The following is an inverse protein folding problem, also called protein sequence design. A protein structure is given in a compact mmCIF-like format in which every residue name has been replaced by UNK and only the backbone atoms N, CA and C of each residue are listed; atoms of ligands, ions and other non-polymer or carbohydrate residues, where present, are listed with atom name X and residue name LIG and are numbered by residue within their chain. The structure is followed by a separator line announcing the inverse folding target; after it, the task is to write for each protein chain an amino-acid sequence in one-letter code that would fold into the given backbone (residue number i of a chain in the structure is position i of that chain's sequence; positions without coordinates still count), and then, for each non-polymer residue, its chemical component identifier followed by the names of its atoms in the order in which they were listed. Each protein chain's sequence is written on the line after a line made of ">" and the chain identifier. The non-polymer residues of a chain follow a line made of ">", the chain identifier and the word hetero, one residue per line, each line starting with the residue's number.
data_IF_649648898997
#
_entry.id   IF_649648898997
#
_cell.length_a   1.000
_cell.length_b   1.000
_cell.length_c   1.000
_cell.angle_alpha   90.00
_cell.angle_beta   90.00
_cell.angle_gamma   90.00
#
_symmetry.space_group_name_H-M   'P 1'
#
loop_
_entity.id
_entity.type
_entity.pdbx_description
1 polymer ?
#
# COMPACT_ATOMS: atom_id res chain seq x y z
N UNK A 1 -105.86 -0.26 47.27
CA UNK A 1 -105.21 -1.06 47.06
C UNK A 1 -105.13 -1.20 45.66
N UNK A 2 -105.57 0.02 44.91
CA UNK A 2 -105.55 -0.13 43.08
C UNK A 2 -104.22 0.98 43.02
N UNK A 3 -103.91 1.74 43.80
CA UNK A 3 -102.75 3.23 43.55
C UNK A 3 -101.39 2.26 44.27
N UNK A 4 -101.24 0.94 44.68
CA UNK A 4 -100.07 1.02 45.35
C UNK A 4 -99.96 -0.15 44.32
N UNK A 5 -100.83 -0.94 43.53
CA UNK A 5 -100.47 -1.90 41.97
C UNK A 5 -99.90 -1.54 41.10
N UNK A 6 -100.42 -0.43 40.99
CA UNK A 6 -99.42 0.42 39.68
C UNK A 6 -98.40 1.19 39.87
N UNK A 7 -98.41 1.79 41.10
CA UNK A 7 -96.75 2.30 41.43
C UNK A 7 -95.71 1.18 41.29
N UNK A 8 -96.22 -0.03 42.28
CA UNK A 8 -95.08 -1.52 42.20
C UNK A 8 -94.83 -1.72 40.65
N UNK A 9 -96.24 -1.57 39.59
CA UNK A 9 -95.93 -2.19 38.16
C UNK A 9 -94.97 -0.54 37.56
N UNK A 10 -94.94 0.62 37.98
CA UNK A 10 -94.07 1.59 37.56
C UNK A 10 -92.79 1.11 37.71
N UNK A 11 -92.52 1.14 39.10
CA UNK A 11 -91.30 0.90 39.85
C UNK A 11 -90.46 -0.69 39.06
N UNK A 12 -91.32 -1.40 38.49
CA UNK A 12 -90.73 -2.67 37.85
C UNK A 12 -90.68 -2.26 36.03
N UNK A 13 -91.20 -1.42 35.84
CA UNK A 13 -91.09 -0.63 34.67
C UNK A 13 -90.04 0.41 34.57
N UNK A 14 -89.32 1.04 35.14
CA UNK A 14 -88.34 1.26 35.19
C UNK A 14 -87.37 1.11 35.16
N UNK A 15 -86.85 0.01 36.43
CA UNK A 15 -85.62 -0.80 36.20
C UNK A 15 -85.93 -1.87 35.60
N UNK A 16 -86.84 -2.78 34.73
CA UNK A 16 -86.61 -3.48 33.39
C UNK A 16 -86.19 -2.22 32.49
N UNK A 17 -86.38 -1.13 32.15
CA UNK A 17 -86.08 -0.27 31.38
C UNK A 17 -84.36 0.28 31.44
N UNK A 18 -83.95 0.63 32.89
CA UNK A 18 -82.83 0.62 33.64
C UNK A 18 -81.51 -0.45 33.24
N UNK A 19 -82.30 -1.35 33.11
CA UNK A 19 -81.47 -3.07 32.73
C UNK A 19 -81.21 -2.81 31.69
N UNK A 20 -82.41 -2.97 30.82
CA UNK A 20 -82.23 -2.94 29.24
C UNK A 20 -81.23 -1.87 28.70
N UNK A 21 -81.14 -0.78 29.16
CA UNK A 21 -79.89 0.28 28.66
C UNK A 21 -78.76 0.14 29.06
N UNK A 22 -78.59 -0.52 30.06
CA UNK A 22 -77.37 -1.17 30.64
C UNK A 22 -76.55 -2.17 30.32
N UNK A 23 -77.79 -3.59 29.86
CA UNK A 23 -77.37 -4.47 28.66
C UNK A 23 -76.72 -3.95 27.23
N UNK A 24 -77.68 -2.53 26.99
CA UNK A 24 -76.59 -2.04 25.32
C UNK A 24 -75.77 -1.28 25.41
N UNK A 25 -75.51 -0.79 26.62
CA UNK A 25 -73.77 -0.48 27.09
C UNK A 25 -73.16 -1.29 27.26
N UNK A 26 -73.38 -2.41 27.56
CA UNK A 26 -71.89 -3.11 27.77
C UNK A 26 -72.26 -3.83 26.56
N UNK A 27 -73.16 -4.39 25.85
CA UNK A 27 -72.69 -4.97 24.35
C UNK A 27 -72.13 -3.55 23.59
N UNK A 28 -72.20 -2.17 23.63
CA UNK A 28 -71.32 -1.39 23.00
C UNK A 28 -70.09 -1.65 23.20
N UNK A 29 -69.86 -1.62 24.51
CA UNK A 29 -68.57 -1.48 25.18
C UNK A 29 -67.73 -2.76 24.85
N UNK A 30 -68.51 -4.03 24.90
CA UNK A 30 -67.51 -4.94 24.34
C UNK A 30 -67.43 -5.16 22.78
N UNK A 31 -68.59 -4.51 21.86
CA UNK A 31 -67.74 -4.04 20.04
C UNK A 31 -66.85 -3.01 20.45
N UNK A 32 -66.74 -1.87 20.67
CA UNK A 32 -65.97 -0.99 21.11
C UNK A 32 -64.11 -1.91 21.37
N UNK A 33 -64.16 -2.80 22.45
CA UNK A 33 -63.13 -3.91 22.94
C UNK A 33 -62.93 -4.69 21.51
N UNK A 34 -63.50 -5.21 20.97
CA UNK A 34 -63.15 -6.15 19.50
C UNK A 34 -62.64 -5.22 18.68
N UNK A 35 -63.41 -3.75 18.32
CA UNK A 35 -62.97 -3.02 17.29
C UNK A 35 -61.35 -2.79 17.58
N UNK A 36 -61.01 -2.10 18.69
CA UNK A 36 -59.55 -2.02 18.85
C UNK A 36 -58.49 -3.08 19.35
N UNK A 37 -58.92 -4.37 19.70
CA UNK A 37 -58.18 -5.57 19.13
C UNK A 37 -58.01 -5.82 18.10
N UNK A 38 -58.82 -5.61 17.15
CA UNK A 38 -58.93 -6.12 15.68
C UNK A 38 -57.94 -4.69 15.15
N UNK A 39 -57.84 -3.71 14.92
CA UNK A 39 -56.91 -2.38 15.09
C UNK A 39 -55.50 -2.87 15.73
N UNK A 40 -55.32 -3.05 16.71
CA UNK A 40 -54.30 -3.68 17.38
C UNK A 40 -53.64 -4.97 16.41
N UNK A 41 -54.61 -5.63 16.06
CA UNK A 41 -53.58 -7.22 15.35
C UNK A 41 -53.33 -6.50 13.93
N UNK A 42 -54.12 -5.59 12.89
CA UNK A 42 -53.43 -5.15 11.90
C UNK A 42 -52.49 -4.42 11.82
N UNK A 43 -52.58 -3.22 12.97
CA UNK A 43 -51.25 -2.51 13.27
C UNK A 43 -49.45 -3.67 13.14
N UNK A 44 -49.66 -4.29 13.94
CA UNK A 44 -49.02 -5.53 13.96
C UNK A 44 -48.72 -6.24 13.06
N UNK A 45 -49.46 -6.29 12.32
CA UNK A 45 -49.46 -7.38 10.74
C UNK A 45 -48.55 -6.73 10.29
N UNK A 46 -49.42 -4.71 9.93
CA UNK A 46 -48.20 -3.77 8.90
C UNK A 46 -46.79 -4.06 9.43
N UNK A 47 -46.38 -3.34 10.75
CA UNK A 47 -45.05 -3.49 11.45
C UNK A 47 -44.51 -4.63 11.03
N UNK A 48 -44.95 -6.05 11.39
CA UNK A 48 -44.22 -7.32 11.10
C UNK A 48 -43.93 -7.43 9.35
N UNK A 49 -44.53 -6.81 8.27
CA UNK A 49 -44.60 -6.84 6.75
C UNK A 49 -43.47 -5.63 6.35
N UNK A 50 -43.65 -4.52 7.44
CA UNK A 50 -42.37 -3.27 7.13
C UNK A 50 -40.87 -4.22 7.50
N UNK A 51 -41.10 -4.82 8.75
CA UNK A 51 -39.92 -5.45 9.33
C UNK A 51 -39.28 -6.30 8.44
N UNK A 52 -40.24 -7.62 7.79
CA UNK A 52 -39.41 -8.27 6.89
C UNK A 52 -38.74 -7.86 5.50
N UNK A 53 -39.48 -6.53 4.82
CA UNK A 53 -39.14 -6.06 3.67
C UNK A 53 -38.00 -5.57 3.96
N UNK A 54 -37.65 -4.65 5.10
CA UNK A 54 -36.04 -4.18 5.50
C UNK A 54 -35.12 -5.30 5.18
N UNK A 55 -35.78 -6.67 6.55
CA UNK A 55 -34.45 -7.38 6.09
C UNK A 55 -34.28 -8.22 5.11
N UNK A 56 -35.07 -7.93 3.83
CA UNK A 56 -35.09 -8.40 2.56
C UNK A 56 -33.91 -7.71 1.59
N UNK A 57 -34.52 -6.08 2.27
CA UNK A 57 -33.35 -5.45 1.04
C UNK A 57 -32.14 -5.13 2.20
N UNK A 58 -31.77 -5.46 2.98
CA UNK A 58 -31.23 -5.52 4.08
C UNK A 58 -29.79 -7.00 3.07
N UNK A 59 -30.45 -7.90 3.69
CA UNK A 59 -29.85 -9.07 3.15
C UNK A 59 -29.43 -8.81 1.04
N UNK A 60 -30.16 -8.40 0.38
CA UNK A 60 -30.11 -8.00 -1.18
C UNK A 60 -28.51 -7.09 -0.83
N UNK A 61 -28.61 -6.13 -0.06
CA UNK A 61 -27.51 -5.01 -0.44
C UNK A 61 -26.19 -6.04 0.02
N UNK A 62 -26.28 -6.58 1.15
CA UNK A 62 -24.76 -7.47 1.64
C UNK A 62 -24.62 -8.13 0.70
N UNK A 63 -25.39 -9.10 -0.19
CA UNK A 63 -25.40 -10.07 -1.41
C UNK A 63 -24.66 -9.31 -2.52
N UNK A 64 -25.02 -7.70 -2.76
CA UNK A 64 -23.99 -6.86 -3.83
C UNK A 64 -22.57 -6.44 -3.46
N UNK A 65 -22.62 -6.24 -2.28
CA UNK A 65 -21.58 -5.56 -2.11
C UNK A 65 -20.48 -6.41 -1.71
N UNK A 66 -20.44 -7.94 -1.37
CA UNK A 66 -19.90 -9.16 -1.33
C UNK A 66 -19.23 -9.88 -2.70
N UNK A 67 -20.53 -9.29 -3.94
CA UNK A 67 -19.85 -9.48 -5.22
C UNK A 67 -19.61 -8.64 -6.09
N UNK A 68 -19.33 -7.34 -5.23
CA UNK A 68 -18.23 -6.32 -5.74
C UNK A 68 -17.11 -6.21 -5.61
N UNK A 69 -16.80 -6.72 -3.97
CA UNK A 69 -15.95 -6.88 -3.63
C UNK A 69 -14.99 -8.17 -3.88
N UNK A 70 -15.68 -8.85 -4.38
CA UNK A 70 -15.02 -10.25 -4.77
C UNK A 70 -14.50 -9.96 -6.54
N UNK A 71 -15.47 -9.22 -7.55
CA UNK A 71 -14.73 -9.03 -8.32
C UNK A 71 -14.08 -7.94 -8.17
N UNK A 72 -13.87 -6.79 -7.49
CA UNK A 72 -12.50 -5.69 -7.06
C UNK A 72 -11.50 -6.97 -6.81
N UNK A 73 -11.31 -7.77 -5.68
CA UNK A 73 -10.16 -8.91 -5.50
C UNK A 73 -9.72 -9.41 -6.58
N UNK A 74 -11.05 -10.25 -7.65
CA UNK A 74 -10.57 -10.95 -8.74
C UNK A 74 -9.61 -9.89 -10.05
N UNK A 75 -10.30 -8.52 -10.20
CA UNK A 75 -9.73 -7.67 -10.38
C UNK A 75 -8.03 -7.19 -10.14
N UNK A 76 -7.87 -6.88 -8.94
CA UNK A 76 -6.44 -6.86 -7.76
C UNK A 76 -5.57 -7.79 -8.11
N UNK A 77 -6.29 -9.60 -8.61
CA UNK A 77 -5.10 -10.37 -8.39
C UNK A 77 -4.35 -10.60 -10.32
N UNK A 78 -5.60 -10.13 -11.08
CA UNK A 78 -5.50 -10.09 -12.41
C UNK A 78 -4.21 -8.74 -12.99
N UNK A 79 -4.52 -7.62 -12.28
CA UNK A 79 -3.24 -6.87 -12.35
C UNK A 79 -1.83 -7.59 -11.61
N UNK A 80 -2.00 -7.72 -10.71
CA UNK A 80 -1.39 -8.81 -10.40
C UNK A 80 -0.28 -9.56 -11.25
N UNK A 81 -1.01 -10.31 -11.43
CA UNK A 81 -0.79 -11.41 -12.74
C UNK A 81 -0.01 -10.70 -14.03
N UNK A 82 -0.55 -9.23 -14.28
CA UNK A 82 0.07 -8.83 -15.57
C UNK A 82 1.23 -8.40 -15.28
N UNK A 83 1.16 -7.58 -13.72
CA UNK A 83 2.28 -6.96 -13.40
C UNK A 83 3.83 -7.99 -13.29
N UNK A 84 3.34 -9.38 -13.04
CA UNK A 84 4.45 -10.59 -13.04
C UNK A 84 4.87 -10.89 -14.64
N UNK A 85 3.78 -10.70 -15.22
CA UNK A 85 4.37 -11.35 -16.38
C UNK A 85 5.04 -10.30 -16.99
N UNK A 86 5.13 -8.76 -16.98
CA UNK A 86 5.81 -7.81 -17.39
C UNK A 86 7.53 -7.92 -16.91
N UNK A 87 7.31 -8.49 -15.48
CA UNK A 87 8.78 -8.36 -14.34
C UNK A 87 9.35 -9.77 -15.38
N UNK A 88 8.65 -10.80 -15.84
CA UNK A 88 9.27 -11.57 -16.43
C UNK A 88 9.86 -11.52 -17.57
N UNK A 89 8.61 -10.88 -18.55
CA UNK A 89 9.18 -10.30 -19.72
C UNK A 89 10.60 -9.00 -19.99
N UNK A 90 10.39 -8.21 -18.72
CA UNK A 90 11.89 -7.39 -18.63
C UNK A 90 13.18 -8.29 -18.31
N UNK A 91 13.15 -9.40 -17.79
CA UNK A 91 14.14 -9.94 -17.06
C UNK A 91 14.96 -10.83 -18.36
N UNK A 92 13.35 -11.54 -19.25
CA UNK A 92 13.84 -12.19 -20.19
C UNK A 92 14.60 -11.27 -21.36
N UNK A 93 14.71 -9.94 -21.74
CA UNK A 93 14.76 -9.04 -22.61
C UNK A 93 16.41 -8.66 -21.84
N UNK A 94 16.36 -8.42 -20.59
CA UNK A 94 17.91 -8.51 -20.01
C UNK A 94 18.85 -9.29 -20.12
N UNK A 95 18.13 -10.85 -19.92
CA UNK A 95 18.99 -11.71 -20.07
C UNK A 95 19.54 -11.84 -21.69
N UNK A 96 18.66 -12.30 -22.72
CA UNK A 96 19.15 -11.91 -23.91
C UNK A 96 20.20 -10.84 -24.31
N UNK A 97 19.96 -9.47 -24.24
CA UNK A 97 20.89 -8.63 -24.23
C UNK A 97 22.16 -8.31 -23.57
N UNK A 98 22.53 -9.57 -22.56
CA UNK A 98 23.31 -9.84 -21.85
C UNK A 98 24.22 -11.23 -23.01
N UNK A 99 23.66 -11.75 -23.41
CA UNK A 99 23.82 -12.72 -24.52
C UNK A 99 24.37 -12.46 -25.67
N UNK A 100 23.96 -11.30 -26.12
CA UNK A 100 24.35 -10.71 -27.56
C UNK A 100 25.88 -10.00 -27.31
N UNK A 101 25.65 -8.98 -26.34
CA UNK A 101 26.74 -8.40 -25.62
C UNK A 101 28.09 -9.73 -25.72
N UNK A 102 28.05 -10.77 -24.95
CA UNK A 102 28.55 -11.70 -24.83
C UNK A 102 29.43 -12.35 -26.31
N UNK A 103 28.42 -12.58 -27.08
CA UNK A 103 28.60 -12.92 -28.25
C UNK A 103 29.18 -12.13 -29.04
N UNK A 104 28.79 -10.69 -29.18
CA UNK A 104 29.62 -9.77 -29.90
C UNK A 104 31.17 -9.28 -29.11
N UNK A 105 31.90 -9.55 -28.37
CA UNK A 105 32.79 -9.69 -27.50
C UNK A 105 33.53 -10.85 -28.25
N UNK A 106 32.75 -12.50 -28.05
CA UNK A 106 33.49 -13.32 -28.60
C UNK A 106 33.72 -12.56 -30.27
N UNK A 107 32.90 -12.64 -30.98
CA UNK A 107 33.55 -12.05 -32.25
C UNK A 107 34.24 -11.22 -32.53
N UNK A 108 34.58 -10.12 -31.56
CA UNK A 108 35.65 -9.05 -31.42
C UNK A 108 37.28 -10.16 -31.27
N UNK A 109 36.87 -10.92 -30.06
CA UNK A 109 38.12 -11.30 -29.56
C UNK A 109 38.61 -12.14 -30.84
N UNK A 110 38.20 -12.81 -31.56
CA UNK A 110 37.82 -13.79 -33.22
C UNK A 110 38.64 -12.99 -33.73
N UNK A 111 37.96 -12.29 -34.09
CA UNK A 111 38.56 -10.85 -35.01
C UNK A 111 40.27 -10.83 -34.67
N UNK A 112 40.00 -10.34 -33.74
CA UNK A 112 41.77 -10.10 -33.01
C UNK A 112 42.57 -11.08 -33.16
N UNK A 113 42.47 -12.09 -33.11
CA UNK A 113 43.02 -13.64 -33.24
C UNK A 113 43.91 -13.84 -34.66
N UNK A 114 42.40 -13.71 -35.25
CA UNK A 114 42.77 -13.61 -36.72
C UNK A 114 43.88 -12.98 -37.12
N UNK A 115 43.49 -11.43 -36.74
CA UNK A 115 44.67 -10.26 -37.64
C UNK A 115 45.76 -10.53 -37.14
N UNK A 116 46.19 -10.98 -35.59
CA UNK A 116 47.53 -11.46 -35.27
C UNK A 116 48.32 -12.65 -35.95
N UNK A 117 47.64 -13.68 -36.15
CA UNK A 117 48.15 -14.92 -37.33
C UNK A 117 48.49 -14.03 -38.83
N UNK A 118 47.52 -13.25 -39.14
CA UNK A 118 48.41 -12.87 -40.47
C UNK A 118 49.84 -11.75 -40.54
N UNK A 119 50.42 -11.39 -39.44
CA UNK A 119 51.32 -10.46 -39.51
C UNK A 119 52.40 -11.60 -39.71
N UNK A 120 53.05 -11.91 -40.55
CA UNK A 120 54.33 -12.82 -40.78
C UNK A 120 55.20 -11.43 -40.92
N UNK A 121 56.39 -11.62 -40.07
CA UNK A 121 57.72 -10.80 -40.04
C UNK A 121 58.37 -10.41 -38.81
N UNK A 122 58.73 -11.15 -38.69
CA UNK A 122 60.19 -10.92 -37.25
C UNK A 122 60.19 -10.17 -35.94
N UNK A 123 59.49 -10.81 -34.75
CA UNK A 123 60.31 -10.97 -33.49
C UNK A 123 59.79 -12.04 -32.81
N UNK A 124 60.83 -12.56 -31.82
CA UNK A 124 60.78 -13.88 -31.15
C UNK A 124 59.71 -14.25 -30.15
N UNK A 125 59.04 -15.44 -30.13
CA UNK A 125 57.34 -15.77 -29.90
C UNK A 125 57.68 -15.40 -28.27
N UNK A 126 58.63 -15.32 -27.64
CA UNK A 126 59.39 -15.18 -26.18
C UNK A 126 58.81 -13.46 -26.11
N UNK A 127 59.91 -12.34 -27.07
CA UNK A 127 59.28 -10.98 -26.81
C UNK A 127 58.32 -10.63 -26.65
N UNK A 128 57.41 -11.30 -28.08
CA UNK A 128 56.08 -11.30 -28.27
C UNK A 128 54.97 -11.74 -27.11
N UNK A 129 55.42 -12.86 -26.35
CA UNK A 129 54.64 -13.18 -25.50
C UNK A 129 54.93 -12.04 -23.93
N UNK A 130 55.90 -11.55 -23.66
CA UNK A 130 56.28 -10.61 -22.68
C UNK A 130 55.52 -9.11 -23.08
N UNK A 131 55.30 -8.70 -24.48
CA UNK A 131 54.30 -7.69 -24.77
C UNK A 131 52.87 -8.02 -24.94
N UNK A 132 52.36 -9.19 -25.26
CA UNK A 132 51.21 -9.64 -24.98
C UNK A 132 50.08 -10.12 -23.94
N UNK A 133 51.13 -10.02 -22.90
CA UNK A 133 50.93 -10.30 -21.65
C UNK A 133 50.42 -8.61 -20.70
N UNK A 134 50.53 -7.86 -21.72
CA UNK A 134 50.28 -6.50 -21.73
C UNK A 134 49.22 -5.88 -21.91
N UNK A 135 48.56 -6.19 -23.29
CA UNK A 135 47.53 -5.97 -24.12
C UNK A 135 46.02 -6.69 -23.46
N UNK A 136 45.87 -7.48 -22.92
CA UNK A 136 44.92 -8.26 -22.21
C UNK A 136 43.97 -6.75 -21.92
N UNK A 137 42.73 -6.42 -22.57
CA UNK A 137 41.29 -5.71 -21.87
C UNK A 137 41.31 -6.26 -20.94
N UNK A 138 41.46 -5.23 -19.81
CA UNK A 138 41.43 -5.45 -18.61
C UNK A 138 39.63 -4.87 -18.51
N UNK A 139 38.81 -5.79 -18.97
CA UNK A 139 37.28 -5.58 -18.22
C UNK A 139 37.02 -5.22 -17.25
N UNK A 140 37.12 -3.70 -16.82
CA UNK A 140 35.92 -3.77 -15.68
C UNK A 140 34.50 -3.37 -15.28
N UNK A 141 34.67 -4.54 -14.45
CA UNK A 141 32.95 -4.44 -14.28
C UNK A 141 32.72 -3.25 -13.30
N UNK A 142 31.72 -2.08 -13.77
CA UNK A 142 31.61 -1.12 -12.25
C UNK A 142 30.27 -1.03 -12.01
N UNK A 143 29.54 -1.22 -10.85
CA UNK A 143 28.02 -1.26 -10.28
C UNK A 143 27.94 0.08 -10.54
N UNK A 144 26.68 0.89 -11.06
CA UNK A 144 26.24 1.70 -10.77
C UNK A 144 25.28 2.17 -10.38
N UNK A 145 24.11 1.23 -10.33
CA UNK A 145 22.82 0.95 -9.52
C UNK A 145 22.91 -0.40 -8.64
N UNK A 146 21.74 -0.48 -7.87
CA UNK A 146 21.63 -1.71 -6.75
C UNK A 146 19.89 -1.07 -7.07
N UNK A 147 19.25 -2.33 -7.30
CA UNK A 147 17.88 -2.74 -7.27
C UNK A 147 17.36 -3.51 -6.40
N UNK A 148 17.03 -3.01 -5.33
CA UNK A 148 16.55 -3.74 -4.22
C UNK A 148 14.82 -3.71 -4.31
N UNK A 149 14.23 -3.09 -5.39
CA UNK A 149 12.85 -3.60 -5.09
C UNK A 149 11.90 -4.56 -5.21
N UNK A 150 10.53 -4.14 -4.51
CA UNK A 150 9.51 -5.58 -4.69
C UNK A 150 10.39 -6.94 -3.49
N UNK A 151 10.90 -6.33 -2.11
CA UNK A 151 11.62 -7.28 -1.54
C UNK A 151 10.66 -7.02 -0.62
N UNK A 152 11.23 -7.82 1.20
CA UNK A 152 10.74 -7.94 2.10
C UNK A 152 11.55 -7.14 3.31
N UNK A 153 12.51 -5.57 2.74
CA UNK A 153 13.12 -5.06 3.41
C UNK A 153 12.60 -4.56 4.78
N UNK A 154 12.61 -4.57 5.85
CA UNK A 154 12.04 -3.75 6.98
C UNK A 154 12.92 -2.28 7.33
N UNK A 155 14.10 -2.93 7.56
CA UNK A 155 15.74 -2.23 8.02
C UNK A 155 16.81 -1.84 6.75
N UNK A 156 17.18 -0.74 7.23
CA UNK A 156 18.29 -0.42 6.47
C UNK A 156 19.29 0.19 7.29
N UNK A 157 19.40 -0.24 8.26
CA UNK A 157 19.92 0.30 9.72
C UNK A 157 21.64 0.09 9.32
N UNK A 158 21.69 -1.45 8.77
CA UNK A 158 22.88 -2.06 8.72
C UNK A 158 23.30 -2.44 7.37
N UNK A 159 22.39 -1.53 6.53
CA UNK A 159 22.97 -1.26 4.96
C UNK A 159 24.43 -1.67 4.73
N UNK A 160 25.46 -0.33 5.31
CA UNK A 160 26.91 -0.42 4.75
C UNK A 160 27.33 -1.97 5.33
N UNK A 161 27.29 -2.46 6.34
CA UNK A 161 28.24 -3.75 6.56
C UNK A 161 27.88 -4.91 5.50
N UNK A 162 26.54 -4.80 5.34
CA UNK A 162 26.05 -5.59 4.59
C UNK A 162 26.26 -5.70 2.95
N UNK A 163 26.27 -4.33 2.68
CA UNK A 163 27.28 -3.66 1.08
C UNK A 163 28.65 -3.92 0.62
N UNK A 164 29.38 -3.58 1.70
CA UNK A 164 30.71 -3.76 1.90
C UNK A 164 30.93 -4.97 2.14
N UNK A 165 30.16 -6.27 2.24
CA UNK A 165 30.53 -7.47 1.97
C UNK A 165 29.80 -8.38 1.18
N UNK A 166 29.06 -7.86 0.67
CA UNK A 166 28.51 -8.18 -0.75
C UNK A 166 29.21 -8.14 -2.40
N UNK A 167 29.34 -6.66 -2.19
CA UNK A 167 29.70 -5.53 -3.36
C UNK A 167 31.07 -5.30 -3.39
N UNK A 168 31.69 -5.72 -4.90
CA UNK A 168 32.81 -5.52 -4.97
C UNK A 168 33.27 -4.14 -5.26
N UNK A 169 32.52 -2.88 -5.37
CA UNK A 169 32.97 -1.94 -4.86
C UNK A 169 31.51 -1.16 -5.43
N UNK A 170 31.01 -0.49 -4.35
CA UNK A 170 29.96 0.71 -3.82
C UNK A 170 30.20 2.38 -4.86
N UNK A 171 31.86 2.20 -4.90
CA UNK A 171 31.81 3.94 -4.84
C UNK A 171 31.32 4.70 -6.05
N UNK A 172 30.78 3.67 -7.47
CA UNK A 172 29.99 3.83 -8.22
C UNK A 172 28.78 4.27 -8.45
N UNK A 173 28.29 3.70 -7.09
CA UNK A 173 26.58 3.30 -7.34
C UNK A 173 25.72 5.00 -7.05
N UNK A 174 25.49 5.41 -8.56
CA UNK A 174 24.98 6.40 -8.50
C UNK A 174 22.92 6.35 -8.19
N UNK A 175 22.68 5.14 -8.46
CA UNK A 175 21.48 4.66 -8.06
C UNK A 175 20.66 3.70 -7.40
N UNK A 176 19.79 3.74 -6.14
CA UNK A 176 19.55 2.99 -5.30
C UNK A 176 18.14 2.66 -5.18
N UNK A 177 17.67 1.57 -5.76
CA UNK A 177 16.17 1.42 -5.38
C UNK A 177 15.88 0.39 -4.20
N UNK A 178 14.91 1.14 -3.44
CA UNK A 178 15.03 0.31 -2.28
C UNK A 178 12.82 0.73 -2.08
N UNK A 179 12.51 0.62 -3.30
CA UNK A 179 10.82 0.62 -3.63
C UNK A 179 10.17 -0.46 -3.44
N UNK A 180 9.15 -0.21 -2.89
CA UNK A 180 8.58 -1.71 -2.81
C UNK A 180 8.38 -2.64 -1.67
N UNK A 181 9.39 -2.26 -0.32
CA UNK A 181 9.64 -2.80 0.57
C UNK A 181 8.95 -2.63 1.86
N UNK A 182 9.18 -2.59 3.14
CA UNK A 182 8.43 -2.86 4.11
C UNK A 182 8.97 -2.06 5.18
N UNK A 183 10.08 -0.62 4.62
CA UNK A 183 10.62 0.07 5.28
C UNK A 183 9.70 1.41 6.16
N UNK A 184 9.55 1.10 7.57
CA UNK A 184 8.80 2.37 8.34
C UNK A 184 9.85 3.15 8.66
N UNK A 185 11.27 3.07 8.69
CA UNK A 185 12.03 4.33 8.95
C UNK A 185 13.25 4.21 7.59
N UNK A 186 14.21 5.41 7.64
CA UNK A 186 15.45 5.60 7.07
C UNK A 186 16.47 5.12 7.18
N UNK A 187 16.60 5.54 8.65
CA UNK A 187 17.79 5.45 9.71
C UNK A 187 19.23 4.81 9.50
N UNK A 188 19.25 5.65 7.89
CA UNK A 188 20.56 5.20 7.33
C UNK A 188 20.75 6.55 6.19
N UNK A 189 22.28 7.05 6.91
CA UNK A 189 22.43 8.41 6.05
C UNK A 189 23.33 8.14 4.28
N UNK A 190 23.79 7.36 4.18
CA UNK A 190 23.72 6.96 2.83
C UNK A 190 25.44 7.68 2.41
N UNK A 191 25.97 8.16 3.46
CA UNK A 191 27.35 8.82 3.46
C UNK A 191 28.47 7.72 2.55
N UNK A 192 28.19 6.47 2.85
CA UNK A 192 29.43 5.74 1.94
C UNK A 192 29.07 5.56 0.76
N UNK A 193 27.86 6.46 0.15
CA UNK A 193 27.52 6.16 -1.09
C UNK A 193 28.33 7.75 -2.06
N UNK A 194 29.49 7.96 -2.29
CA UNK A 194 29.89 9.29 -2.56
C UNK A 194 29.01 9.95 -4.11
N UNK A 195 28.75 9.10 -4.95
CA UNK A 195 28.47 9.36 -6.07
C UNK A 195 26.45 9.37 -6.06
N UNK A 196 26.41 8.70 -5.33
CA UNK A 196 24.66 9.09 -5.25
C UNK A 196 23.86 9.96 -5.50
N UNK A 197 22.78 9.79 -6.40
CA UNK A 197 22.31 10.90 -7.40
C UNK A 197 20.66 10.27 -7.08
N UNK A 198 20.09 8.85 -7.02
CA UNK A 198 19.20 8.73 -7.22
C UNK A 198 18.60 7.47 -6.33
N UNK A 199 17.68 8.25 -5.75
CA UNK A 199 17.44 6.84 -4.61
C UNK A 199 15.62 6.37 -4.53
N UNK A 200 14.59 5.66 -4.55
CA UNK A 200 13.90 4.90 -4.62
C UNK A 200 13.61 4.48 -3.84
N UNK A 201 11.96 5.45 -3.26
CA UNK A 201 11.67 4.82 -1.42
C UNK A 201 10.14 4.56 -1.54
N UNK A 202 10.01 5.09 -2.97
CA UNK A 202 8.00 4.68 -3.17
C UNK A 202 7.56 3.74 -2.64
N UNK A 203 6.13 3.48 -2.27
CA UNK A 203 5.26 2.46 -1.76
C UNK A 203 6.15 1.64 -0.52
N UNK A 204 6.61 2.16 0.25
CA UNK A 204 7.24 1.96 1.53
C UNK A 204 5.98 2.44 2.90
N UNK A 205 6.53 2.07 4.29
CA UNK A 205 5.83 2.52 5.36
C UNK A 205 6.32 3.43 5.85
N UNK A 206 6.91 4.18 5.22
CA UNK A 206 7.56 5.53 6.67
C UNK A 206 6.63 6.78 7.00
N UNK A 207 6.20 6.90 8.04
CA UNK A 207 5.42 7.22 8.53
C UNK A 207 5.64 8.67 9.01
N UNK A 208 6.89 8.92 9.20
CA UNK A 208 7.12 10.30 9.95
C UNK A 208 8.21 11.21 9.33
N UNK A 209 7.98 12.05 9.51
CA UNK A 209 9.28 13.30 8.53
C UNK A 209 10.41 13.22 9.01
N UNK A 210 10.68 13.22 9.92
CA UNK A 210 12.02 13.24 10.34
C UNK A 210 13.12 12.16 10.23
N UNK A 211 12.32 11.41 9.27
CA UNK A 211 13.43 10.36 8.71
C UNK A 211 14.28 10.83 7.15
N UNK A 212 13.00 11.87 6.94
CA UNK A 212 14.14 12.40 5.51
C UNK A 212 15.48 13.37 5.71
N UNK A 213 15.69 13.63 7.52
CA UNK A 213 16.60 14.05 7.70
C UNK A 213 18.17 13.18 7.90
N UNK A 214 17.53 12.02 7.74
CA UNK A 214 18.61 11.09 7.66
C UNK A 214 19.33 11.06 5.68
N UNK A 215 18.43 11.58 5.43
CA UNK A 215 19.23 11.43 3.85
C UNK A 215 20.40 12.78 3.57
N UNK A 216 21.50 12.27 4.22
CA UNK A 216 22.43 13.54 4.01
C UNK A 216 23.30 13.28 2.82
N UNK A 217 23.10 12.40 2.14
CA UNK A 217 23.71 12.35 0.19
C UNK A 217 22.72 13.43 -0.31
N UNK A 218 23.94 14.44 -1.82
CA UNK A 218 23.53 15.74 -2.51
C UNK A 218 22.21 14.91 -3.23
N UNK A 219 21.22 14.00 -3.05
CA UNK A 219 20.45 13.45 -4.34
C UNK A 219 20.20 14.87 -4.87
N UNK A 220 19.82 13.81 -6.17
CA UNK A 220 19.36 14.85 -7.29
C UNK A 220 17.55 14.25 -7.93
N UNK A 221 17.30 13.15 -7.50
CA UNK A 221 16.15 12.37 -7.81
C UNK A 221 15.39 11.64 -6.68
N UNK A 222 14.32 12.08 -5.95
CA UNK A 222 13.90 11.32 -5.01
C UNK A 222 12.63 10.51 -5.34
N UNK A 223 12.12 9.47 -4.99
CA UNK A 223 11.20 8.85 -5.01
C UNK A 223 9.99 8.25 -3.97
N UNK A 224 8.99 9.23 -3.15
CA UNK A 224 8.75 8.69 -2.07
C UNK A 224 7.19 8.64 -1.62
N UNK A 225 6.69 8.54 -2.59
CA UNK A 225 5.00 8.42 -3.02
C UNK A 225 4.08 7.06 -2.41
N UNK A 226 3.19 7.39 -2.03
CA UNK A 226 3.02 5.38 -1.48
C UNK A 226 3.19 5.29 -0.15
N UNK A 227 4.18 6.22 0.80
CA UNK A 227 4.28 6.07 1.92
C UNK A 227 3.26 7.07 2.75
N UNK A 228 2.71 6.53 3.95
CA UNK A 228 1.64 6.99 4.86
C UNK A 228 2.18 8.28 4.90
N UNK A 229 3.63 9.38 5.17
CA UNK A 229 3.92 10.57 5.67
C UNK A 229 3.78 11.38 4.42
N UNK A 230 3.13 10.56 3.00
CA UNK A 230 2.24 11.67 2.04
C UNK A 230 1.19 12.22 2.47
N UNK A 231 0.70 11.72 3.43
CA UNK A 231 -0.56 11.83 4.09
C UNK A 231 -0.20 13.59 5.21
N UNK A 232 0.91 13.98 5.09
CA UNK A 232 0.79 14.99 6.45
C UNK A 232 1.18 16.26 5.30
N UNK A 233 0.01 17.41 6.06
CA UNK A 233 0.04 18.35 5.17
C UNK A 233 1.77 19.14 5.15
N UNK A 234 1.63 19.72 3.97
CA UNK A 234 3.46 20.51 3.70
C UNK A 234 4.28 19.34 3.61
N UNK A 235 4.29 17.94 3.73
CA UNK A 235 5.39 17.07 3.33
C UNK A 235 6.10 17.49 2.11
N UNK A 236 5.83 17.86 0.89
CA UNK A 236 6.35 17.94 -0.13
C UNK A 236 7.58 19.79 -0.20
N UNK A 237 6.71 20.53 0.29
CA UNK A 237 7.68 21.59 1.20
C UNK A 237 8.84 21.18 1.97
N UNK A 238 8.48 20.39 2.89
CA UNK A 238 9.18 20.14 3.56
C UNK A 238 10.32 19.28 3.39
N UNK A 239 9.91 18.19 2.12
CA UNK A 239 11.48 17.60 2.20
C UNK A 239 11.98 18.33 0.61
N UNK A 240 11.48 19.43 -0.01
CA UNK A 240 12.46 20.28 -0.99
C UNK A 240 13.06 21.33 0.05
N UNK A 241 13.24 21.93 1.22
CA UNK A 241 13.54 22.68 2.07
C UNK A 241 14.61 21.90 2.55
N UNK A 242 14.20 20.50 3.14
CA UNK A 242 15.44 19.90 3.81
C UNK A 242 16.72 19.13 2.68
N UNK A 243 16.08 18.93 1.63
CA UNK A 243 17.32 18.59 0.11
C UNK A 243 17.44 19.29 -0.74
N UNK A 244 18.57 20.33 -0.37
CA UNK A 244 18.61 21.60 -1.36
C UNK A 244 18.94 21.29 -2.58
N UNK A 245 19.94 19.66 -2.72
CA UNK A 245 20.12 19.38 -4.12
C UNK A 245 19.08 19.05 -4.44
N UNK A 246 17.74 18.32 -4.21
CA UNK A 246 17.31 18.10 -5.12
C UNK A 246 16.23 18.76 -5.98
N UNK A 247 16.41 18.13 -7.20
CA UNK A 247 15.74 18.54 -8.73
C UNK A 247 14.43 17.97 -8.91
N UNK A 248 14.03 16.85 -8.34
CA UNK A 248 13.33 16.20 -9.03
C UNK A 248 12.33 15.27 -7.85
N UNK A 249 10.57 15.50 -7.31
CA UNK A 249 10.61 14.82 -6.51
C UNK A 249 9.08 13.93 -6.71
N UNK A 250 9.25 13.08 -6.89
CA UNK A 250 8.52 11.49 -7.18
C UNK A 250 8.31 11.81 -8.91
N UNK A 251 7.21 12.22 -9.17
CA UNK A 251 7.37 12.50 -11.07
C UNK A 251 7.19 13.94 -11.29
N UNK A 252 7.44 15.00 -10.49
CA UNK A 252 7.47 15.87 -10.61
C UNK A 252 8.85 16.87 -10.17
N UNK A 253 8.99 17.79 -11.90
CA UNK A 253 10.19 18.48 -11.43
C UNK A 253 9.90 19.78 -10.49
N UNK A 254 11.04 20.38 -9.62
CA UNK A 254 11.13 21.43 -8.59
C UNK A 254 11.28 22.28 -9.44
N UNK A 255 10.32 23.41 -9.58
CA UNK A 255 11.01 24.81 -9.94
C UNK A 255 11.39 25.27 -8.95
N UNK A 256 12.12 26.84 -9.87
CA UNK A 256 12.63 27.80 -8.76
C UNK A 256 11.94 28.15 -7.88
N UNK A 257 11.30 28.84 -8.51
CA UNK A 257 9.95 29.29 -7.88
C UNK A 257 9.43 28.29 -6.46
N UNK A 258 9.18 27.16 -6.82
CA UNK A 258 8.63 26.24 -5.52
C UNK A 258 10.06 25.84 -4.50
N UNK A 259 11.10 25.93 -5.32
CA UNK A 259 12.14 26.13 -4.29
C UNK A 259 12.55 27.11 -3.05
N UNK A 260 12.55 28.68 -3.99
CA UNK A 260 12.69 29.99 -3.09
C UNK A 260 11.34 30.03 -2.23
N UNK A 261 9.96 29.49 -2.57
CA UNK A 261 9.26 29.85 -1.79
C UNK A 261 9.25 28.82 -0.52
N UNK A 262 9.55 27.27 -1.13
CA UNK A 262 10.20 26.59 0.75
C UNK A 262 11.41 27.56 1.37
N UNK A 263 12.68 28.15 1.06
CA UNK A 263 13.65 28.57 1.60
C UNK A 263 13.23 29.75 2.80
N UNK A 264 12.24 30.29 2.15
CA UNK A 264 11.31 31.34 3.02
C UNK A 264 10.66 30.81 4.32
N UNK A 265 10.35 29.54 3.89
CA UNK A 265 9.59 29.38 4.87
C UNK A 265 10.33 27.91 5.76
N UNK A 266 11.49 27.69 5.62
CA UNK A 266 12.13 26.27 5.80
C UNK A 266 12.32 26.63 7.67
N UNK A 267 12.87 27.58 7.93
CA UNK A 267 13.23 27.60 9.36
C UNK A 267 12.21 27.70 10.29
N UNK A 268 10.70 27.87 9.81
CA UNK A 268 9.39 27.80 10.53
C UNK A 268 9.17 26.42 10.33
N UNK A 269 9.33 25.81 8.81
CA UNK A 269 8.70 24.62 9.45
C UNK A 269 9.72 23.44 9.81
N UNK A 270 10.86 23.23 10.30
CA UNK A 270 11.79 22.91 11.13
C UNK A 270 11.36 23.59 12.62
N UNK A 271 11.20 24.27 13.09
CA UNK A 271 10.70 24.51 14.47
C UNK A 271 9.54 23.56 14.77
N UNK A 272 8.58 23.07 13.72
CA UNK A 272 7.65 22.51 14.39
C UNK A 272 7.06 21.76 13.24
N UNK A 273 8.06 20.75 13.66
CA UNK A 273 8.10 19.13 12.85
C UNK A 273 6.51 18.39 13.09
N UNK A 274 5.36 17.99 12.36
CA UNK A 274 4.21 17.21 12.60
C UNK A 274 4.71 16.05 12.92
N UNK A 275 4.23 15.46 14.21
CA UNK A 275 4.36 14.04 14.84
C UNK A 275 3.76 12.95 13.77
N UNK A 276 4.53 11.69 13.69
CA UNK A 276 4.04 10.75 12.81
C UNK A 276 2.86 10.59 12.15
N UNK A 277 2.42 9.89 11.34
CA UNK A 277 1.39 10.10 11.29
C UNK A 277 0.57 8.93 11.90
N UNK A 278 -0.58 9.11 12.46
CA UNK A 278 -1.38 8.34 13.58
C UNK A 278 -2.06 7.27 12.57
N UNK A 279 -2.02 5.68 13.17
CA UNK A 279 -2.92 4.91 12.50
C UNK A 279 -2.52 4.67 10.95
N UNK A 280 -0.77 4.59 10.90
CA UNK A 280 -0.16 4.55 9.41
C UNK A 280 -0.67 2.94 9.28
N UNK A 281 -1.21 2.71 8.49
CA UNK A 281 -0.36 1.30 7.49
C UNK A 281 0.57 0.91 8.32
N UNK A 282 0.35 -0.38 8.81
CA UNK A 282 1.73 -1.32 9.06
C UNK A 282 2.39 -2.49 7.54
N UNK A 283 3.41 -2.94 7.91
CA UNK A 283 3.80 -3.70 6.63
C UNK A 283 3.69 -5.14 7.24
N UNK A 284 2.97 -6.14 6.12
CA UNK A 284 2.47 -7.49 6.42
C UNK A 284 3.47 -7.95 7.39
N UNK A 285 2.18 -8.85 8.54
CA UNK A 285 3.25 -9.77 9.56
C UNK A 285 4.62 -10.58 8.97
N UNK A 286 5.54 -11.12 8.94
CA UNK A 286 6.80 -12.20 9.12
C UNK A 286 6.12 -13.00 9.72
N UNK A 287 5.97 -14.13 8.68
CA UNK A 287 6.14 -15.68 8.56
C UNK A 287 7.03 -15.85 9.31
N UNK A 288 6.93 -16.26 10.66
CA UNK A 288 7.94 -16.63 11.56
C UNK A 288 8.09 -17.97 11.24
N UNK A 289 6.97 -18.72 10.91
CA UNK A 289 6.66 -20.15 11.49
C UNK A 289 7.61 -21.18 10.54
N UNK A 290 8.55 -20.36 9.43
CA UNK A 290 9.03 -21.58 8.78
C UNK A 290 10.57 -21.88 9.56
N UNK A 291 11.14 -21.08 10.47
CA UNK A 291 12.26 -21.05 11.00
C UNK A 291 12.65 -22.29 12.26
N UNK A 292 11.30 -22.34 13.03
CA UNK A 292 11.83 -23.31 14.06
C UNK A 292 11.88 -24.46 13.44
N UNK A 293 11.27 -25.22 12.54
CA UNK A 293 11.33 -26.89 12.16
C UNK A 293 12.91 -27.28 11.65
N UNK A 294 13.54 -26.47 11.45
CA UNK A 294 15.30 -26.83 11.03
C UNK A 294 16.63 -26.64 12.37
N UNK A 295 16.61 -25.98 13.48
CA UNK A 295 17.16 -26.26 14.31
C UNK A 295 16.77 -27.36 15.81
N UNK A 296 15.90 -28.24 15.07
CA UNK A 296 15.44 -29.43 16.31
C UNK A 296 16.13 -30.53 15.47
N UNK A 297 16.39 -30.73 14.29
CA UNK A 297 17.04 -32.22 13.70
C UNK A 297 18.45 -32.53 13.88
N UNK A 298 19.31 -31.49 14.37
CA UNK A 298 20.60 -32.01 15.06
C UNK A 298 20.50 -31.39 16.43
N UNK A 299 20.42 -32.70 17.22
CA UNK A 299 20.74 -32.83 18.40
C UNK A 299 20.51 -34.66 18.53
#
# INVERSE_FOLDING_TARGET
>A
MRQLKQFKMIKKMVKFNQQNNNLNEKKKKKMMMKVKKMQKKTKKKKMNKQKKEKKVKIKTKIKKKKRKNKKEKNRKLYVRFLQMLQRIQFQVTMFLQIQQEEQQKQNKISKIKIQLKKGIGGKTIEEQKNNLQKNVLKINLICTSLILSYNKIRSIEKFYPIIDSVMYDYNQLGFIDLSHNYLTNIKYDFSHFPNLKILYLHCNYINNLKEIFNIKQPIISLTIHGNPIESIPGFRQFIIGVIPSLKNLDTAHISKKERDACDIGIKRLLVKIPPPVKNAPLPPEENTANNENNNNKQN
#
